data_IF_681780962713
#
_entry.id   IF_681780962713
#
_cell.length_a   1.000
_cell.length_b   1.000
_cell.length_c   1.000
_cell.angle_alpha   90.00
_cell.angle_beta   90.00
_cell.angle_gamma   90.00
#
_symmetry.space_group_name_H-M   'P 1'
#
loop_
_entity.id
_entity.type
_entity.pdbx_description
1 polymer ?
#
# COMPACT_ATOMS: atom_id res chain seq x y z
N UNK A 1 14.57 10.91 7.36
CA UNK A 1 14.60 9.63 6.53
C UNK A 1 14.60 10.19 5.14
N UNK A 2 15.05 9.75 4.54
CA UNK A 2 15.20 9.97 2.95
C UNK A 2 13.96 8.61 2.56
N UNK A 3 13.01 8.65 2.21
CA UNK A 3 11.67 7.97 1.65
C UNK A 3 12.03 6.89 0.36
N UNK A 4 12.91 7.37 0.05
CA UNK A 4 13.61 6.49 -1.47
C UNK A 4 14.68 5.54 -0.98
N UNK A 5 14.79 5.73 0.38
CA UNK A 5 16.02 5.02 1.19
C UNK A 5 15.42 3.94 2.29
N UNK A 6 14.40 4.67 2.77
CA UNK A 6 13.14 3.99 3.24
C UNK A 6 12.69 2.46 2.73
N UNK A 7 11.89 3.14 1.38
CA UNK A 7 11.61 2.19 0.33
C UNK A 7 12.16 0.88 0.19
N UNK A 8 13.53 1.60 -0.65
CA UNK A 8 14.28 0.81 -0.94
C UNK A 8 14.73 -0.46 0.24
N UNK A 9 15.21 0.37 1.16
CA UNK A 9 15.61 -0.51 2.64
C UNK A 9 14.35 -1.82 2.72
N UNK A 10 12.95 -1.22 3.23
CA UNK A 10 12.16 -2.61 3.76
C UNK A 10 11.70 -3.13 2.47
N UNK A 11 11.98 -2.98 1.09
CA UNK A 11 11.64 -4.06 -0.31
C UNK A 11 13.00 -4.98 -0.18
N UNK A 12 13.88 -4.83 -0.15
CA UNK A 12 15.53 -5.69 0.46
C UNK A 12 15.26 -6.10 1.44
N UNK A 13 14.94 -5.90 2.77
CA UNK A 13 14.54 -6.38 3.69
C UNK A 13 14.14 -7.80 3.60
N UNK A 14 12.70 -7.78 2.97
CA UNK A 14 11.95 -8.67 2.29
C UNK A 14 11.88 -9.71 0.61
N UNK A 15 13.61 -9.37 0.61
CA UNK A 15 14.51 -9.83 -1.02
C UNK A 15 13.58 -9.71 -1.48
N UNK A 16 13.22 -8.68 -2.56
CA UNK A 16 13.11 -8.02 -3.53
C UNK A 16 14.62 -7.27 -3.89
N UNK A 17 15.09 -7.39 -5.43
CA UNK A 17 15.85 -6.57 -5.73
C UNK A 17 15.08 -5.38 -5.96
N UNK A 18 15.66 -4.07 -5.86
CA UNK A 18 15.59 -2.86 -6.00
C UNK A 18 16.75 -1.86 -7.26
N UNK A 19 16.38 -1.50 -7.90
CA UNK A 19 17.23 -1.16 -9.24
C UNK A 19 15.79 0.25 -9.72
N UNK A 20 16.31 1.11 -10.25
CA UNK A 20 16.25 2.12 -10.70
C UNK A 20 15.00 1.77 -11.97
N UNK A 21 15.65 0.70 -12.34
CA UNK A 21 14.12 -0.72 -13.74
C UNK A 21 12.94 -0.96 -13.13
N UNK A 22 12.53 -0.90 -12.02
CA UNK A 22 11.72 -1.26 -11.37
C UNK A 22 11.34 -0.87 -9.91
N UNK A 23 11.82 0.43 -9.94
CA UNK A 23 11.75 0.96 -8.54
C UNK A 23 11.31 2.28 -9.07
N UNK A 24 10.50 2.80 -9.14
CA UNK A 24 10.41 4.65 -9.13
C UNK A 24 9.56 4.93 -8.25
N UNK A 25 10.14 6.43 -7.68
CA UNK A 25 9.97 6.78 -6.63
C UNK A 25 9.45 8.42 -7.16
N UNK A 26 8.41 8.99 -7.17
CA UNK A 26 8.19 10.64 -7.88
C UNK A 26 7.55 10.93 -6.63
N UNK A 27 8.53 12.05 -5.80
CA UNK A 27 8.27 12.46 -4.81
C UNK A 27 7.48 14.11 -5.22
N UNK A 28 6.61 14.79 -4.39
CA UNK A 28 5.66 15.65 -4.35
C UNK A 28 4.87 16.09 -3.00
N UNK A 29 3.63 16.57 -3.53
CA UNK A 29 2.68 16.68 -2.15
C UNK A 29 2.18 15.00 -1.72
N UNK A 30 2.06 14.30 -3.01
CA UNK A 30 1.99 12.85 -2.75
C UNK A 30 3.00 12.53 -3.20
N UNK A 31 3.30 11.80 -2.44
CA UNK A 31 4.82 10.45 -3.00
C UNK A 31 4.15 8.91 -3.40
N UNK A 32 4.48 9.14 -4.80
CA UNK A 32 4.21 7.94 -5.77
C UNK A 32 5.40 6.94 -5.45
N UNK A 33 4.74 5.49 -5.23
CA UNK A 33 5.82 4.71 -5.11
C UNK A 33 5.10 3.32 -6.27
N UNK A 34 6.15 2.99 -7.49
CA UNK A 34 6.06 2.70 -8.63
C UNK A 34 6.83 1.32 -8.39
N UNK A 35 6.55 -0.14 -8.29
CA UNK A 35 7.50 -1.08 -7.87
C UNK A 35 6.85 -2.32 -8.38
N UNK A 36 7.71 -2.68 -9.68
CA UNK A 36 7.65 -4.00 -10.80
C UNK A 36 8.50 -4.50 -10.74
N UNK A 37 8.77 -5.45 -9.68
CA UNK A 37 9.72 -6.82 -9.30
C UNK A 37 9.57 -8.24 -10.75
N UNK A 38 10.03 -8.71 -10.72
CA UNK A 38 9.91 -9.90 -11.47
C UNK A 38 8.22 -10.64 -10.98
N UNK A 39 7.29 -10.56 -12.01
CA UNK A 39 5.90 -11.32 -11.44
C UNK A 39 5.21 -11.07 -10.40
N UNK A 40 5.11 -9.61 -10.08
CA UNK A 40 4.46 -8.86 -9.29
C UNK A 40 4.77 -7.10 -9.85
N UNK A 41 3.82 -6.46 -8.80
CA UNK A 41 3.68 -5.35 -9.01
C UNK A 41 3.23 -4.91 -7.71
N UNK A 42 3.48 -3.43 -7.58
CA UNK A 42 2.93 -2.57 -6.52
C UNK A 42 2.81 -0.82 -6.55
N UNK A 43 1.60 -0.65 -6.71
CA UNK A 43 1.52 0.66 -7.11
C UNK A 43 0.75 1.53 -5.83
N UNK A 44 1.65 2.09 -5.46
CA UNK A 44 0.79 3.45 -4.07
C UNK A 44 1.23 4.40 -4.29
N UNK A 45 0.22 5.45 -3.11
CA UNK A 45 0.66 6.87 -3.00
C UNK A 45 0.75 7.31 -2.13
N UNK A 46 1.58 7.86 -1.41
CA UNK A 46 2.09 8.30 0.19
C UNK A 46 1.32 9.78 0.36
N UNK A 47 0.26 9.85 1.17
CA UNK A 47 0.10 11.03 1.17
C UNK A 47 0.05 11.36 3.20
N UNK A 48 2.00 12.27 2.59
CA UNK A 48 2.09 12.56 4.37
C UNK A 48 1.41 13.60 5.13
N UNK A 49 0.55 14.18 3.72
CA UNK A 49 0.22 15.43 4.87
C UNK A 49 -0.51 15.13 5.65
N UNK A 50 -1.74 14.42 4.77
CA UNK A 50 -3.26 13.63 5.59
C UNK A 50 -3.10 12.52 6.00
N UNK A 51 -1.79 11.73 6.35
CA UNK A 51 -1.32 10.96 7.16
C UNK A 51 -1.61 9.90 6.43
N UNK A 52 -2.00 9.67 5.36
CA UNK A 52 -2.86 8.12 4.66
C UNK A 52 -1.54 7.46 3.49
N UNK A 53 -2.06 6.11 3.42
CA UNK A 53 -1.39 5.54 1.81
C UNK A 53 -2.58 4.68 1.26
N UNK A 54 -2.33 5.47 -0.20
CA UNK A 54 -3.38 4.81 -0.84
C UNK A 54 -2.63 3.59 -1.44
N UNK A 55 -3.33 2.14 -1.45
CA UNK A 55 -2.97 0.81 -1.94
C UNK A 55 -3.97 1.00 -3.55
N UNK A 56 -3.52 1.74 -4.39
CA UNK A 56 -3.69 1.07 -5.95
C UNK A 56 -3.96 0.49 -6.02
N UNK A 57 -3.02 -0.21 -6.13
CA UNK A 57 -2.53 -2.02 -6.87
C UNK A 57 -1.63 -2.94 -6.48
N UNK A 58 -2.10 -4.02 -6.25
CA UNK A 58 -1.01 -5.04 -5.43
C UNK A 58 -1.44 -6.10 -6.90
N UNK A 59 -0.61 -6.71 -7.56
CA UNK A 59 -0.82 -7.94 -8.61
C UNK A 59 0.18 -8.77 -8.05
N UNK A 60 0.13 -9.73 -8.63
CA UNK A 60 1.08 -11.34 -8.41
C UNK A 60 0.54 -11.95 -10.13
N UNK A 61 1.78 -12.39 -10.82
CA UNK A 61 1.78 -13.30 -11.68
C UNK A 61 0.69 -14.13 -11.30
N UNK A 62 -0.61 -14.74 -11.88
CA UNK A 62 -0.99 -15.93 -11.67
C UNK A 62 -0.18 -17.15 -11.32
N UNK A 63 0.88 -17.34 -12.41
CA UNK A 63 2.15 -19.00 -12.33
C UNK A 63 2.69 -18.65 -10.97
N UNK A 64 2.92 -17.33 -10.49
CA UNK A 64 3.95 -17.62 -9.00
C UNK A 64 3.13 -17.02 -7.65
N UNK A 65 1.49 -17.29 -7.79
CA UNK A 65 0.84 -17.21 -6.62
C UNK A 65 1.23 -18.18 -5.91
N UNK A 66 0.72 -18.34 -4.48
CA UNK A 66 1.06 -18.80 -3.50
C UNK A 66 2.40 -19.47 -2.72
N UNK A 67 3.61 -18.79 -4.38
CA UNK A 67 4.80 -18.60 -3.37
C UNK A 67 5.28 -17.67 -2.01
N UNK A 68 4.47 -16.81 -1.94
CA UNK A 68 4.57 -16.20 -0.54
C UNK A 68 4.85 -14.62 -1.24
N UNK A 69 4.74 -14.57 -2.44
CA UNK A 69 5.15 -13.46 -2.83
C UNK A 69 4.78 -11.75 -2.49
N UNK A 70 3.29 -12.03 -2.92
CA UNK A 70 2.43 -10.83 -2.21
C UNK A 70 2.15 -11.26 -0.90
N UNK A 71 3.06 -12.24 -0.08
CA UNK A 71 2.50 -11.91 1.15
C UNK A 71 3.90 -10.79 1.38
N UNK A 72 5.24 -11.23 1.50
CA UNK A 72 6.57 -10.28 1.37
C UNK A 72 6.13 -9.28 0.58
N UNK A 73 5.58 -8.82 -0.44
CA UNK A 73 5.02 -7.44 -0.94
C UNK A 73 4.50 -6.42 -0.31
N UNK A 74 3.26 -6.92 0.51
CA UNK A 74 2.46 -6.36 1.45
C UNK A 74 3.41 -6.27 3.00
N UNK A 75 3.83 -6.99 3.14
CA UNK A 75 5.01 -7.01 4.48
C UNK A 75 5.75 -5.38 4.61
N UNK A 76 6.38 -5.37 3.26
CA UNK A 76 7.09 -4.42 2.79
C UNK A 76 6.65 -3.21 2.81
N UNK A 77 5.33 -2.82 2.11
CA UNK A 77 4.65 -1.77 2.15
C UNK A 77 4.20 -1.46 3.54
N UNK A 78 3.56 -2.15 4.29
CA UNK A 78 3.00 -2.19 5.67
C UNK A 78 4.58 -1.98 6.59
N UNK A 79 5.05 -2.02 6.59
CA UNK A 79 6.55 -1.45 6.91
C UNK A 79 6.84 -0.30 6.77
N UNK A 80 6.80 0.41 5.91
CA UNK A 80 6.72 1.42 4.96
C UNK A 80 5.43 2.54 6.01
N UNK A 81 4.73 1.93 5.78
CA UNK A 81 3.71 2.69 6.35
C UNK A 81 3.46 3.01 8.23
N UNK A 82 4.11 1.85 8.71
CA UNK A 82 4.41 1.89 9.91
C UNK A 82 5.46 2.84 10.18
N UNK A 83 6.48 2.65 9.52
CA UNK A 83 8.09 4.03 9.80
C UNK A 83 7.13 5.01 9.65
N UNK A 84 6.65 5.65 8.88
CA UNK A 84 5.96 6.40 8.02
C UNK A 84 4.14 7.25 8.95
N UNK A 85 4.12 6.21 9.98
CA UNK A 85 2.98 6.30 10.98
C UNK A 85 1.55 6.73 9.48
N UNK A 86 1.47 6.35 8.39
CA UNK A 86 0.47 6.51 7.89
C UNK A 86 -0.73 5.38 7.70
N UNK A 87 -2.28 5.50 7.86
CA UNK A 87 -3.02 4.95 7.48
C UNK A 87 -3.15 4.65 6.12
N UNK A 88 -3.04 2.73 6.25
CA UNK A 88 -3.49 2.36 4.82
C UNK A 88 -4.97 2.11 4.11
N UNK A 89 -5.02 2.57 3.04
CA UNK A 89 -6.38 2.79 2.85
C UNK A 89 -6.07 1.97 1.15
N UNK A 90 -7.28 0.86 1.49
CA UNK A 90 -7.79 0.27 -0.12
C UNK A 90 -9.26 0.32 -0.52
N UNK A 91 -9.51 1.10 -1.54
CA UNK A 91 -10.90 1.53 -2.08
C UNK A 91 -11.08 0.59 -2.94
N UNK A 92 -10.46 -0.26 -4.43
CA UNK A 92 -10.73 -1.15 -4.96
C UNK A 92 -10.40 -2.47 -4.24
N UNK A 93 -11.02 -3.07 -3.02
CA UNK A 93 -10.91 -4.56 -2.67
C UNK A 93 -11.84 -5.26 -3.37
N UNK A 94 -11.24 -6.48 -4.09
CA UNK A 94 -11.85 -7.04 -4.60
C UNK A 94 -11.58 -8.72 -4.15
N UNK A 95 -11.26 -8.56 -3.05
CA UNK A 95 -11.15 -9.82 -1.80
C UNK A 95 -11.20 -9.90 -0.13
N UNK A 96 -12.14 -9.07 0.06
CA UNK A 96 -12.61 -8.32 1.65
C UNK A 96 -11.68 -9.67 2.31
N UNK A 97 -12.55 -11.03 2.49
CA UNK A 97 -12.06 -11.72 3.44
C UNK A 97 -10.37 -11.84 3.63
N UNK A 98 -9.60 -11.90 2.59
CA UNK A 98 -8.21 -12.02 2.30
C UNK A 98 -7.75 -10.88 3.26
N UNK A 99 -7.95 -9.47 2.68
CA UNK A 99 -7.55 -8.13 3.75
C UNK A 99 -7.96 -8.53 5.39
N UNK A 100 -9.29 -8.61 5.45
CA UNK A 100 -9.95 -9.16 6.90
C UNK A 100 -8.54 -9.85 7.50
N UNK A 101 -8.46 -11.33 7.30
CA UNK A 101 -7.25 -11.97 7.84
C UNK A 101 -5.92 -11.60 8.16
N UNK A 102 -5.80 -10.31 7.56
CA UNK A 102 -4.81 -9.58 7.67
C UNK A 102 -4.54 -8.90 8.72
N UNK A 103 -5.72 -8.27 8.96
CA UNK A 103 -5.75 -7.04 10.15
C UNK A 103 -6.65 -6.12 9.52
N UNK A 104 -6.91 -5.96 8.13
CA UNK A 104 -7.70 -5.01 7.28
C UNK A 104 -9.20 -4.94 7.71
N UNK A 105 -9.40 -3.67 8.32
CA UNK A 105 -10.92 -3.34 9.24
C UNK A 105 -12.02 -2.82 7.64
N UNK A 106 -13.40 -2.53 7.86
CA UNK A 106 -14.15 -2.13 6.82
C UNK A 106 -14.06 -0.50 7.30
N UNK A 107 -14.42 0.34 6.51
CA UNK A 107 -14.70 1.75 6.62
C UNK A 107 -16.09 2.13 6.70
N UNK A 108 -16.48 2.33 8.61
CA UNK A 108 -17.42 2.30 8.43
C UNK A 108 -18.59 3.75 7.68
N UNK A 109 -20.09 3.51 7.95
CA UNK A 109 -20.40 4.76 7.12
C UNK A 109 -20.33 6.21 7.21
N UNK A 110 -20.37 6.11 8.97
CA UNK A 110 -19.91 7.94 9.58
C UNK A 110 -18.13 8.34 9.07
N UNK A 111 -17.45 7.38 9.33
CA UNK A 111 -16.37 7.46 8.90
C UNK A 111 -16.18 7.59 7.26
N UNK A 112 -16.31 7.28 6.68
CA UNK A 112 -16.36 7.07 5.33
C UNK A 112 -17.23 8.63 4.56
N UNK A 113 -18.21 9.20 5.52
CA UNK A 113 -18.16 10.06 4.74
C UNK A 113 -17.33 11.29 5.51
N UNK A 114 -17.08 11.11 6.42
CA UNK A 114 -15.92 12.77 7.04
C UNK A 114 -14.34 12.13 6.02
N UNK A 115 -14.23 10.79 5.85
CA UNK A 115 -12.88 11.27 5.01
C UNK A 115 -12.95 11.41 3.79
N UNK A 116 -14.47 10.99 2.81
CA UNK A 116 -14.13 11.28 1.86
C UNK A 116 -14.59 12.84 1.61
N UNK A 117 -15.26 13.88 2.51
CA UNK A 117 -14.52 15.37 2.21
C UNK A 117 -13.77 15.78 2.77
N UNK A 118 -12.90 14.86 3.77
CA UNK A 118 -11.48 15.36 4.18
C UNK A 118 -10.59 15.33 2.63
N UNK A 119 -10.58 14.44 2.73
CA UNK A 119 -9.85 13.63 1.63
C UNK A 119 -9.86 14.02 -0.36
N UNK A 120 -11.26 14.79 -0.51
CA UNK A 120 -11.96 15.14 -1.32
C UNK A 120 -11.98 13.39 -2.74
N UNK A 121 -12.11 12.46 -2.18
CA UNK A 121 -12.05 11.03 -2.91
C UNK A 121 -13.39 10.21 -2.61
N UNK A 122 -13.93 9.56 -3.58
CA UNK A 122 -14.98 8.20 -3.37
C UNK A 122 -14.37 7.30 -2.81
N UNK A 123 -15.35 6.50 -1.95
CA UNK A 123 -14.82 5.22 -1.57
C UNK A 123 -16.10 4.37 -1.81
N UNK A 124 -15.36 3.16 -2.16
CA UNK A 124 -16.15 1.99 -2.40
C UNK A 124 -16.94 1.11 -1.21
N UNK A 125 -18.09 0.46 -1.27
CA UNK A 125 -18.59 -0.57 -0.40
C UNK A 125 -17.87 -1.03 0.87
N UNK A 126 -16.94 -1.88 -0.18
CA UNK A 126 -15.88 -2.96 -0.15
C UNK A 126 -14.50 -2.48 0.33
N UNK A 127 -14.60 -0.67 0.44
CA UNK A 127 -13.09 -0.32 1.27
C UNK A 127 -12.84 -0.46 2.56
N UNK A 128 -11.42 -0.89 2.42
CA UNK A 128 -10.47 -1.16 3.67
C UNK A 128 -9.84 -0.40 4.65
N UNK A 129 -8.93 -0.81 5.56
CA UNK A 129 -8.24 0.41 5.76
C UNK A 129 -7.48 -0.22 6.98
N UNK A 130 -6.17 -0.29 7.25
CA UNK A 130 -5.43 -0.60 8.41
C UNK A 130 -4.22 0.22 8.66
N UNK A 131 -4.41 1.01 10.25
CA UNK A 131 -3.58 1.57 11.27
C UNK A 131 -2.22 1.07 11.10
N UNK A 132 -1.31 2.29 11.19
CA UNK A 132 0.32 1.71 11.82
C UNK A 132 0.31 1.37 12.77
N UNK A 133 0.17 0.16 13.08
CA UNK A 133 0.60 -0.70 14.02
C UNK A 133 1.99 -1.20 14.21
#
# INVERSE_FOLDING_TARGET
MDIEILVSSMLRAQGFGTSANVLSIVPGTIVKIDFHPPNALHYAELDLEHGFAYNENFFVDPRCRHQGIGARLLAAHEQICRELKLTILINNNRNPDYWKRRGYLGINAFWRIGLAKRLGIHFHEQSLYKRPE
#
